data_IF_548637612574
#
_entry.id   IF_548637612574
#
_cell.length_a   1.000
_cell.length_b   1.000
_cell.length_c   1.000
_cell.angle_alpha   90.00
_cell.angle_beta   90.00
_cell.angle_gamma   90.00
#
_symmetry.space_group_name_H-M   'P 1'
#
loop_
_entity.id
_entity.type
_entity.pdbx_description
1 polymer ?
#
# COMPACT_ATOMS: atom_id res chain seq x y z
N UNK A 1 10.33 22.81 1.37
CA UNK A 1 11.10 23.65 2.65
C UNK A 1 12.52 22.77 2.55
N UNK A 2 13.52 22.99 3.53
CA UNK A 2 14.72 21.78 3.78
C UNK A 2 14.45 20.29 4.01
N UNK A 3 15.27 19.26 4.07
CA UNK A 3 14.92 18.18 4.38
C UNK A 3 15.48 19.05 6.05
N UNK A 4 14.71 18.27 7.17
CA UNK A 4 15.63 18.37 8.66
C UNK A 4 17.03 17.32 8.99
N UNK A 5 17.82 17.85 9.34
CA UNK A 5 18.76 17.24 9.80
C UNK A 5 18.18 15.40 10.21
N UNK A 6 19.49 14.43 9.77
CA UNK A 6 19.24 13.10 10.14
C UNK A 6 19.18 13.33 12.05
N UNK A 7 19.70 14.15 12.79
CA UNK A 7 19.83 14.03 14.64
C UNK A 7 18.38 14.49 14.51
N UNK A 8 17.57 15.67 14.09
CA UNK A 8 16.30 16.22 14.55
C UNK A 8 15.51 15.28 14.38
N UNK A 9 15.22 14.39 12.96
CA UNK A 9 14.56 13.21 13.14
C UNK A 9 14.56 12.09 13.87
N UNK A 10 15.99 11.48 14.32
CA UNK A 10 16.19 11.16 15.56
C UNK A 10 15.23 11.34 16.97
N UNK A 11 15.69 13.05 17.19
CA UNK A 11 15.32 13.72 18.53
C UNK A 11 13.93 13.25 18.58
N UNK A 12 13.39 13.73 17.30
CA UNK A 12 11.45 14.11 17.30
C UNK A 12 11.37 12.29 17.33
N UNK A 13 11.23 11.34 17.39
CA UNK A 13 10.75 10.11 17.15
C UNK A 13 11.11 9.91 18.94
N UNK A 14 12.37 10.07 19.36
CA UNK A 14 12.61 9.73 21.01
C UNK A 14 11.54 10.48 21.88
N UNK A 15 11.07 12.10 21.79
CA UNK A 15 10.47 12.85 22.07
C UNK A 15 9.29 12.30 21.97
N UNK A 16 8.60 12.10 20.91
CA UNK A 16 7.22 11.50 20.80
C UNK A 16 6.94 10.15 20.90
N UNK A 17 7.94 9.37 21.21
CA UNK A 17 7.51 8.16 21.88
C UNK A 17 7.46 8.10 23.11
N UNK A 18 8.63 8.74 24.07
CA UNK A 18 8.63 9.52 25.35
C UNK A 18 7.45 10.07 25.79
N UNK A 19 6.80 10.79 24.83
CA UNK A 19 5.36 11.61 25.39
C UNK A 19 4.28 10.59 25.30
N UNK A 20 4.58 9.39 24.67
CA UNK A 20 3.17 8.62 24.43
C UNK A 20 2.69 7.72 25.20
N UNK A 21 4.33 7.41 25.94
CA UNK A 21 4.51 6.49 27.08
C UNK A 21 4.21 7.09 28.12
N UNK A 22 4.53 8.13 28.50
CA UNK A 22 4.13 9.10 29.43
C UNK A 22 2.58 9.52 30.22
N UNK A 23 2.16 9.80 28.93
CA UNK A 23 0.65 9.41 28.88
C UNK A 23 -0.51 8.61 28.65
N UNK A 24 0.21 7.04 28.92
CA UNK A 24 -0.32 5.95 28.82
C UNK A 24 -0.93 5.69 27.21
N UNK A 25 -0.38 6.48 26.23
CA UNK A 25 -0.70 6.34 25.28
C UNK A 25 0.03 5.16 24.56
N UNK A 26 -1.42 4.07 23.83
CA UNK A 26 -0.46 3.12 22.76
C UNK A 26 0.30 3.98 21.75
N UNK A 27 1.65 3.81 21.61
CA UNK A 27 2.78 3.80 20.46
C UNK A 27 2.82 2.77 19.79
N UNK A 28 2.68 2.99 18.36
CA UNK A 28 3.40 2.18 17.77
C UNK A 28 4.22 2.28 16.59
N UNK A 29 5.51 1.49 16.01
CA UNK A 29 6.25 1.84 15.58
C UNK A 29 5.30 3.23 13.96
N UNK A 30 4.47 2.56 13.54
CA UNK A 30 4.05 3.51 12.72
C UNK A 30 3.02 4.91 13.28
N UNK A 31 2.50 4.72 14.35
CA UNK A 31 1.92 6.11 14.95
C UNK A 31 3.34 7.00 15.16
N UNK A 32 4.29 6.28 16.21
CA UNK A 32 5.48 7.64 16.26
C UNK A 32 6.02 8.19 14.87
N UNK A 33 5.92 7.54 13.86
CA UNK A 33 6.58 7.56 12.51
C UNK A 33 5.44 8.78 11.74
N UNK A 34 4.25 8.11 11.47
CA UNK A 34 3.56 9.48 11.11
C UNK A 34 3.32 10.89 12.30
N UNK A 35 3.32 10.86 13.63
CA UNK A 35 3.55 11.73 14.36
C UNK A 35 4.78 12.61 13.98
N UNK A 36 6.35 12.01 14.22
CA UNK A 36 7.42 12.72 13.53
C UNK A 36 7.06 13.39 12.45
N UNK A 37 6.90 12.75 11.11
CA UNK A 37 6.14 13.52 9.70
C UNK A 37 5.67 14.77 10.01
N UNK A 38 4.78 14.86 10.67
CA UNK A 38 3.65 15.77 11.29
C UNK A 38 4.62 17.00 11.76
N UNK A 39 5.39 16.94 12.68
CA UNK A 39 6.03 17.54 13.69
C UNK A 39 7.08 17.90 13.26
N UNK A 40 7.63 17.65 11.83
CA UNK A 40 8.95 17.76 11.00
C UNK A 40 8.30 19.05 9.60
N UNK A 41 7.13 18.42 9.06
CA UNK A 41 6.24 18.98 8.16
C UNK A 41 6.89 18.14 6.68
N UNK A 42 7.32 16.99 7.27
CA UNK A 42 7.32 15.43 5.94
C UNK A 42 6.59 15.00 5.38
N UNK A 43 6.38 14.78 4.17
CA UNK A 43 5.54 13.71 3.26
C UNK A 43 5.38 12.44 4.76
N UNK A 44 4.26 12.36 3.71
CA UNK A 44 3.38 11.52 4.70
C UNK A 44 3.92 9.95 4.21
N UNK A 45 4.85 9.03 5.42
CA UNK A 45 5.32 8.00 5.08
C UNK A 45 6.50 8.06 4.36
N UNK A 46 7.34 9.52 4.61
CA UNK A 46 8.78 9.60 4.44
C UNK A 46 9.66 8.77 5.12
N UNK A 47 9.58 8.41 6.40
CA UNK A 47 10.26 7.39 7.42
C UNK A 47 10.15 5.92 7.12
N UNK A 48 9.08 5.53 6.18
CA UNK A 48 8.92 4.17 5.57
C UNK A 48 8.98 4.24 4.20
N UNK A 49 9.29 5.01 3.49
CA UNK A 49 9.81 4.92 1.98
C UNK A 49 10.87 5.11 1.91
N UNK A 50 11.77 5.77 2.89
CA UNK A 50 13.09 6.10 2.83
C UNK A 50 14.19 4.67 3.08
N UNK A 51 14.68 4.03 2.67
CA UNK A 51 15.28 3.25 2.79
C UNK A 51 16.37 3.43 4.43
N UNK A 52 16.99 4.17 4.30
CA UNK A 52 17.97 4.50 5.11
C UNK A 52 17.00 4.81 7.07
N UNK A 53 15.91 5.54 6.61
CA UNK A 53 14.87 5.66 7.95
C UNK A 53 14.05 4.55 8.03
N UNK A 54 13.63 3.98 7.42
CA UNK A 54 12.81 2.24 7.24
C UNK A 54 13.42 1.55 8.51
N UNK A 55 13.93 1.47 8.12
CA UNK A 55 15.29 0.75 9.72
C UNK A 55 15.31 1.02 10.37
N UNK A 56 15.98 2.92 10.51
CA UNK A 56 16.49 3.46 11.35
C UNK A 56 15.43 3.99 12.14
N UNK A 57 14.18 4.36 12.15
CA UNK A 57 12.87 5.12 12.77
C UNK A 57 12.81 3.48 13.53
N UNK A 58 12.60 2.31 13.09
CA UNK A 58 12.19 1.45 14.07
C UNK A 58 12.90 0.74 15.06
N UNK A 59 14.87 0.64 14.97
CA UNK A 59 15.34 0.94 15.63
C UNK A 59 15.11 1.92 17.21
N UNK A 60 15.39 3.24 16.89
CA UNK A 60 15.14 3.99 17.63
C UNK A 60 14.06 4.28 18.26
N UNK A 61 12.62 4.06 17.88
CA UNK A 61 11.95 3.53 18.57
C UNK A 61 11.42 2.65 19.51
N UNK A 62 12.05 1.29 18.93
CA UNK A 62 11.86 0.21 19.80
C UNK A 62 13.18 0.67 21.20
N UNK A 63 14.08 0.87 20.53
CA UNK A 63 15.29 1.40 21.82
C UNK A 63 14.50 2.33 22.82
N UNK A 64 13.52 3.59 22.30
CA UNK A 64 13.40 4.91 23.38
C UNK A 64 11.89 3.95 24.09
N UNK A 65 11.57 2.89 23.51
CA UNK A 65 10.06 2.26 24.17
C UNK A 65 10.27 1.13 25.09
N UNK A 66 11.71 0.37 24.99
CA UNK A 66 12.47 -0.11 25.73
C UNK A 66 13.24 -0.21 26.73
N UNK A 67 13.77 1.82 26.79
CA UNK A 67 14.27 2.63 28.05
C UNK A 67 13.09 2.83 29.08
N UNK A 68 12.04 3.19 28.62
CA UNK A 68 10.87 3.83 29.63
C UNK A 68 9.86 2.79 30.20
N UNK A 69 9.78 1.52 29.38
CA UNK A 69 8.44 0.49 29.84
C UNK A 69 9.31 -0.23 30.78
N UNK A 70 11.06 -0.57 30.39
CA UNK A 70 11.32 -1.86 31.82
C UNK A 70 11.28 -3.22 31.17
N UNK A 71 12.06 -4.01 30.91
CA UNK A 71 12.04 -5.05 30.23
C UNK A 71 11.19 -5.77 28.99
N UNK A 72 11.89 -6.64 28.27
CA UNK A 72 11.05 -8.00 27.52
C UNK A 72 10.01 -7.40 26.26
N UNK A 73 10.45 -7.05 25.29
CA UNK A 73 9.94 -7.86 24.09
C UNK A 73 10.80 -7.93 23.21
N UNK A 74 10.73 -9.11 21.96
CA UNK A 74 11.31 -9.79 21.10
C UNK A 74 11.80 -8.90 19.83
N UNK A 75 12.96 -9.25 19.17
CA UNK A 75 13.24 -8.27 18.17
C UNK A 75 12.74 -9.21 16.46
N UNK A 76 11.65 -8.27 16.49
CA UNK A 76 10.71 -8.54 15.31
C UNK A 76 12.11 -8.14 13.83
N UNK A 77 13.19 -9.07 14.26
CA UNK A 77 14.11 -9.07 12.58
C UNK A 77 13.09 -9.50 11.39
N UNK A 78 12.07 -8.81 10.74
CA UNK A 78 11.50 -8.53 9.64
C UNK A 78 12.81 -8.58 8.34
N UNK A 79 13.18 -9.03 7.95
CA UNK A 79 14.06 -9.83 7.29
C UNK A 79 13.85 -8.66 5.41
N UNK A 80 14.51 -8.23 5.01
CA UNK A 80 14.44 -7.01 3.73
C UNK A 80 13.32 -7.33 2.62
N UNK A 81 12.35 -6.70 2.64
CA UNK A 81 11.05 -6.84 1.87
C UNK A 81 12.19 -6.24 0.52
N UNK A 82 11.69 -7.06 -0.39
CA UNK A 82 12.79 -6.81 -1.80
C UNK A 82 11.85 -6.12 -2.55
N UNK A 83 12.50 -5.27 -3.09
CA UNK A 83 11.17 -3.97 -4.01
C UNK A 83 10.16 -4.55 -5.01
N UNK A 84 9.26 -4.46 -4.20
CA UNK A 84 7.99 -4.72 -5.05
C UNK A 84 7.96 -3.74 -6.16
N UNK A 85 8.03 -4.05 -7.56
CA UNK A 85 7.92 -3.38 -8.72
C UNK A 85 7.10 -3.04 -9.53
N UNK A 86 5.97 -1.88 -8.84
CA UNK A 86 5.04 -1.54 -9.13
C UNK A 86 4.87 -1.38 -10.70
N UNK A 87 4.42 -2.09 -11.38
CA UNK A 87 3.59 -1.46 -13.08
C UNK A 87 2.74 -2.51 -13.61
N UNK A 88 1.73 -2.60 -13.38
CA UNK A 88 0.47 -3.19 -13.54
C UNK A 88 -0.26 -1.97 -14.77
N UNK A 89 0.33 -2.75 -15.89
CA UNK A 89 -0.40 -1.80 -17.04
C UNK A 89 -0.16 -3.05 -17.97
N UNK A 90 -1.21 -3.21 -19.19
CA UNK A 90 -1.89 -3.49 -20.13
C UNK A 90 -1.57 -5.12 -20.10
N UNK A 91 -2.71 -5.59 -20.42
CA UNK A 91 -3.49 -6.68 -21.18
C UNK A 91 -3.64 -6.21 -22.69
N UNK A 92 -3.17 -7.31 -23.57
CA UNK A 92 -3.45 -8.60 -24.03
C UNK A 92 -2.97 -9.34 -24.57
N UNK A 93 -3.40 -10.99 -25.38
CA UNK A 93 -3.17 -12.21 -25.77
C UNK A 93 -2.20 -12.18 -26.59
N UNK A 94 -1.54 -13.53 -26.75
CA UNK A 94 -1.53 -14.24 -27.90
C UNK A 94 -0.26 -15.52 -28.07
N UNK A 95 -1.16 -16.72 -28.25
CA UNK A 95 -0.25 -17.93 -28.35
C UNK A 95 0.43 -17.91 -29.74
N UNK A 96 1.26 -18.99 -29.23
CA UNK A 96 1.33 -20.43 -30.08
C UNK A 96 2.80 -21.68 -29.98
N UNK A 97 2.22 -22.20 -30.21
CA UNK A 97 2.59 -23.51 -30.71
C UNK A 97 4.03 -24.63 -28.91
N UNK A 98 4.06 -25.96 -29.25
CA UNK A 98 3.37 -27.03 -29.74
C UNK A 98 3.34 -28.06 -28.98
N UNK A 99 3.07 -29.61 -29.38
CA UNK A 99 2.45 -30.46 -28.73
C UNK A 99 2.95 -32.08 -28.75
N UNK A 100 2.75 -32.26 -27.13
CA UNK A 100 2.26 -33.73 -26.81
C UNK A 100 1.48 -34.45 -25.83
N UNK A 101 0.45 -35.13 -25.78
CA UNK A 101 0.42 -36.01 -26.61
C UNK A 101 -1.62 -36.87 -26.51
N UNK A 102 -1.44 -38.24 -26.82
CA UNK A 102 -2.39 -38.39 -27.27
C UNK A 102 -3.02 -39.56 -26.74
N UNK A 103 -4.72 -38.95 -26.07
CA UNK A 103 -5.64 -40.63 -25.56
C UNK A 103 -6.72 -39.60 -25.72
N UNK A 104 -8.04 -40.01 -26.41
CA UNK A 104 -8.65 -40.75 -26.98
C UNK A 104 -10.02 -41.19 -26.92
N UNK A 105 -10.69 -41.26 -27.94
CA UNK A 105 -12.37 -41.68 -28.04
C UNK A 105 -12.88 -40.78 -27.61
N UNK A 106 -14.13 -40.37 -28.49
CA UNK A 106 -14.92 -41.21 -28.98
C UNK A 106 -15.78 -40.34 -30.40
N UNK A 107 -16.61 -40.86 -30.90
CA UNK A 107 -17.05 -40.41 -32.61
C UNK A 107 -18.51 -39.61 -31.84
N UNK A 108 -18.28 -38.91 -33.39
CA UNK A 108 -20.15 -38.22 -33.55
C UNK A 108 -21.00 -37.23 -33.00
N UNK A 109 -21.28 -36.51 -33.46
CA UNK A 109 -22.03 -36.31 -35.24
C UNK A 109 -22.22 -34.84 -35.26
N UNK A 110 -22.30 -34.51 -36.81
CA UNK A 110 -23.56 -33.37 -37.63
C UNK A 110 -22.62 -32.02 -37.17
N UNK A 111 -23.28 -31.23 -38.25
CA UNK A 111 -24.06 -30.02 -38.42
C UNK A 111 -23.93 -28.46 -38.03
N UNK A 112 -24.07 -27.35 -37.87
CA UNK A 112 -23.99 -26.67 -39.25
C UNK A 112 -24.08 -25.14 -39.12
N UNK A 113 -23.26 -24.04 -39.90
CA UNK A 113 -23.23 -22.99 -40.07
C UNK A 113 -24.79 -22.56 -39.59
N UNK A 114 -24.41 -21.38 -39.23
CA UNK A 114 -25.14 -19.97 -38.83
C UNK A 114 -24.46 -18.76 -38.08
N UNK A 115 -23.94 -17.51 -38.15
CA UNK A 115 -24.29 -17.05 -39.49
C UNK A 115 -25.48 -16.22 -39.35
N UNK A 116 -25.73 -15.12 -38.71
CA UNK A 116 -26.52 -14.08 -39.12
C UNK A 116 -27.11 -12.72 -38.87
N UNK A 117 -26.54 -11.69 -39.00
CA UNK A 117 -27.33 -10.06 -38.24
C UNK A 117 -27.23 -9.87 -37.13
N UNK A 118 -26.58 -8.40 -36.99
CA UNK A 118 -27.21 -7.04 -36.45
C UNK A 118 -28.34 -7.11 -35.85
N UNK A 119 -28.94 -5.52 -35.53
CA UNK A 119 -28.06 -4.14 -35.53
C UNK A 119 -28.52 -3.10 -34.31
N UNK A 120 -28.25 -2.10 -33.76
CA UNK A 120 -28.32 -0.73 -33.66
C UNK A 120 -29.31 -0.91 -32.44
N UNK A 121 -30.20 0.31 -31.34
CA UNK A 121 -29.75 1.40 -31.52
C UNK A 121 -30.38 2.39 -30.26
N UNK A 122 -30.60 3.63 -29.41
CA UNK A 122 -29.62 4.35 -29.60
C UNK A 122 -29.74 4.95 -27.99
N UNK A 123 -28.74 6.26 -27.34
CA UNK A 123 -28.86 7.41 -27.77
C UNK A 123 -29.25 7.65 -26.26
N UNK A 124 -29.18 9.25 -25.59
CA UNK A 124 -29.76 10.30 -24.60
C UNK A 124 -29.45 9.99 -23.48
N UNK A 125 -29.03 10.37 -22.16
CA UNK A 125 -28.62 12.04 -22.51
C UNK A 125 -27.84 12.39 -20.85
N UNK A 126 -26.83 13.19 -20.59
CA UNK A 126 -26.92 14.76 -20.40
C UNK A 126 -26.88 14.79 -19.38
N UNK A 127 -26.40 16.25 -18.45
CA UNK A 127 -26.30 16.64 -17.36
C UNK A 127 -27.60 16.80 -16.91
N UNK A 128 -27.57 16.65 -15.56
CA UNK A 128 -27.81 18.14 -14.22
C UNK A 128 -27.75 16.86 -13.45
N UNK A 129 -26.68 18.16 -12.43
CA UNK A 129 -27.12 19.18 -11.69
C UNK A 129 -27.65 18.85 -9.71
N UNK A 130 -26.92 19.27 -8.87
CA UNK A 130 -27.11 19.55 -7.70
C UNK A 130 -28.13 20.12 -6.79
N UNK A 131 -28.78 19.56 -6.21
CA UNK A 131 -30.33 19.75 -4.91
C UNK A 131 -29.86 19.24 -3.67
N UNK A 132 -29.36 20.41 -3.26
CA UNK A 132 -29.29 20.38 -1.70
C UNK A 132 -30.10 21.37 -1.22
N UNK A 133 -31.32 20.63 -0.22
CA UNK A 133 -32.31 21.34 0.11
C UNK A 133 -32.24 22.88 1.56
N UNK A 134 -32.57 23.74 1.07
CA UNK A 134 -32.77 24.92 2.41
C UNK A 134 -33.68 24.20 3.29
N UNK A 135 -33.86 24.62 4.27
CA UNK A 135 -34.84 23.96 5.40
C UNK A 135 -34.59 24.99 6.87
N UNK A 136 -35.75 25.65 7.07
CA UNK A 136 -35.95 26.39 8.17
C UNK A 136 -35.30 27.71 8.70
#
# INVERSE_FOLDING_TARGET
MGLPADTEIEECLRVIVRLGVKNEEEITVNKARQQAEKELGLDDGFLKNDAKWKAKSKLVINETMQEDDGEEEEQALESPDKPEAETPEESPPKAKARPAAKTRKRKSDDASSARTKRRKTAESAEEASESFSDGD
#
